data_IF_289668963131
#
_entry.id   IF_289668963131
#
_cell.length_a   1.000
_cell.length_b   1.000
_cell.length_c   1.000
_cell.angle_alpha   90.00
_cell.angle_beta   90.00
_cell.angle_gamma   90.00
#
_symmetry.space_group_name_H-M   'P 1'
#
loop_
_entity.id
_entity.type
_entity.pdbx_description
1 polymer ?
#
# COMPACT_ATOMS: atom_id res chain seq x y z
N UNK A 1 -21.18 3.12 9.75
CA UNK A 1 -21.68 2.45 10.72
C UNK A 1 -20.74 1.03 10.82
N UNK A 2 -20.61 0.32 9.91
CA UNK A 2 -19.83 -0.96 9.69
C UNK A 2 -18.80 -1.00 10.33
N UNK A 3 -17.88 -0.44 10.06
CA UNK A 3 -16.17 -0.20 9.82
C UNK A 3 -15.60 0.15 11.16
N UNK A 4 -16.38 0.93 11.98
CA UNK A 4 -16.03 1.77 12.83
C UNK A 4 -16.04 0.81 14.34
N UNK A 5 -17.34 -0.20 14.30
CA UNK A 5 -17.41 -0.89 15.43
C UNK A 5 -16.39 -2.47 15.26
N UNK A 6 -15.58 -2.47 14.06
CA UNK A 6 -14.88 -3.57 13.65
C UNK A 6 -13.36 -2.58 14.45
N UNK A 7 -13.54 -1.83 14.18
CA UNK A 7 -11.82 -0.95 14.40
C UNK A 7 -12.10 -0.65 16.38
N UNK A 8 -13.08 -0.46 16.69
CA UNK A 8 -13.18 -0.11 18.32
C UNK A 8 -13.09 -1.86 18.89
N UNK A 9 -13.41 -3.17 17.94
CA UNK A 9 -13.54 -4.35 18.43
C UNK A 9 -12.21 -4.96 18.46
N UNK A 10 -10.99 -4.27 17.57
CA UNK A 10 -9.79 -4.86 17.76
C UNK A 10 -8.65 -3.78 18.46
N UNK A 11 -9.22 -2.51 18.42
CA UNK A 11 -8.60 -2.11 19.84
C UNK A 11 -8.73 -2.54 21.12
N UNK A 12 -10.01 -2.83 21.21
CA UNK A 12 -10.52 -3.57 22.55
C UNK A 12 -9.25 -4.45 23.12
N UNK A 13 -9.09 -5.31 21.78
CA UNK A 13 -8.03 -6.71 22.15
C UNK A 13 -6.47 -6.41 22.61
N UNK A 14 -6.45 -5.21 22.40
CA UNK A 14 -5.00 -4.46 22.59
C UNK A 14 -4.51 -4.02 23.69
N UNK A 15 -5.74 -3.27 24.40
CA UNK A 15 -5.73 -2.60 25.63
C UNK A 15 -5.43 -4.02 26.76
N UNK A 16 -4.68 -3.41 27.57
CA UNK A 16 -4.33 -4.01 29.36
C UNK A 16 -5.65 -3.47 29.90
N UNK A 17 -5.66 -4.53 31.16
CA UNK A 17 -6.49 -4.45 31.75
C UNK A 17 -6.77 -3.38 32.83
N UNK A 18 -5.51 -2.96 33.17
CA UNK A 18 -5.56 -1.23 33.59
C UNK A 18 -6.23 0.03 32.94
N UNK A 19 -6.28 -0.37 31.40
CA UNK A 19 -6.69 0.83 30.60
C UNK A 19 -7.69 0.37 30.51
N UNK A 20 -8.23 -0.55 30.29
CA UNK A 20 -9.65 -0.90 30.09
C UNK A 20 -10.26 -0.44 31.55
N UNK A 21 -9.65 -0.30 32.90
CA UNK A 21 -10.35 -0.33 34.30
C UNK A 21 -10.36 1.25 34.47
N UNK A 22 -9.34 1.72 33.61
CA UNK A 22 -9.06 3.46 34.12
C UNK A 22 -10.30 4.04 32.86
N UNK A 23 -10.20 3.29 31.83
CA UNK A 23 -11.00 4.33 30.83
C UNK A 23 -10.28 4.96 30.35
N UNK A 24 -8.91 5.24 30.21
CA UNK A 24 -7.95 6.23 29.83
C UNK A 24 -6.57 5.12 28.91
N UNK A 25 -6.11 5.88 27.89
CA UNK A 25 -4.77 6.06 27.34
C UNK A 25 -3.92 7.06 26.89
N UNK A 26 -2.69 6.68 27.52
CA UNK A 26 -1.63 7.56 26.83
C UNK A 26 -1.52 7.54 25.70
N UNK A 27 -0.94 9.05 25.27
CA UNK A 27 -1.05 9.12 23.83
C UNK A 27 0.06 8.34 23.02
N UNK A 28 1.15 8.15 23.91
CA UNK A 28 2.00 6.82 23.24
C UNK A 28 2.05 5.50 23.21
N UNK A 29 1.00 5.16 23.75
CA UNK A 29 0.19 4.08 23.88
C UNK A 29 -0.99 3.24 22.83
N UNK A 30 -1.67 4.87 22.45
CA UNK A 30 -2.67 4.66 21.81
C UNK A 30 -1.60 4.52 20.08
N UNK A 31 -0.67 5.38 20.33
CA UNK A 31 -0.11 4.96 18.72
C UNK A 31 0.55 3.89 18.37
N UNK A 32 1.27 3.17 19.42
CA UNK A 32 1.91 1.82 19.29
C UNK A 32 0.43 0.92 19.02
N UNK A 33 -1.01 0.98 19.76
CA UNK A 33 -2.01 0.06 19.36
C UNK A 33 -2.18 0.44 17.74
N UNK A 34 -2.34 1.62 16.80
CA UNK A 34 -2.60 1.88 15.82
C UNK A 34 -1.17 1.50 14.63
N UNK A 35 -0.18 1.41 15.29
CA UNK A 35 1.10 0.47 14.37
C UNK A 35 0.91 -1.43 14.63
N UNK A 36 0.59 -1.07 15.62
CA UNK A 36 0.08 -2.91 15.38
C UNK A 36 -1.03 -3.36 14.93
N UNK A 37 -1.76 -2.43 14.81
CA UNK A 37 -3.17 -2.66 13.79
C UNK A 37 -3.03 -2.37 12.33
N UNK A 38 -2.14 -1.82 11.97
CA UNK A 38 -1.94 -1.77 10.25
C UNK A 38 -0.16 -2.27 10.03
N UNK A 39 -0.07 -2.22 8.85
CA UNK A 39 1.53 -2.75 8.26
C UNK A 39 2.45 -1.74 8.96
N UNK A 40 2.25 -0.70 9.54
CA UNK A 40 3.45 -0.06 9.70
C UNK A 40 4.37 -1.00 10.88
N UNK A 41 3.70 -1.73 11.88
CA UNK A 41 4.76 -2.59 12.78
C UNK A 41 5.34 -3.91 11.66
N UNK A 42 4.71 -4.21 10.21
CA UNK A 42 5.50 -5.36 9.85
C UNK A 42 6.56 -4.94 8.42
N UNK A 43 6.05 -3.55 7.90
CA UNK A 43 6.65 -3.20 6.56
C UNK A 43 6.85 -1.93 6.77
N UNK A 44 7.25 -0.94 7.81
CA UNK A 44 7.55 0.43 8.46
C UNK A 44 6.89 1.36 7.28
N UNK A 45 5.73 1.07 7.38
CA UNK A 45 4.79 1.86 6.12
C UNK A 45 3.35 1.37 6.54
N UNK A 46 2.61 2.56 6.30
CA UNK A 46 0.52 2.07 6.27
C UNK A 46 0.09 2.85 4.86
N UNK A 47 -0.89 2.32 3.79
CA UNK A 47 -1.80 2.91 3.10
C UNK A 47 -3.03 3.49 4.54
N UNK A 48 -2.79 5.20 4.19
CA UNK A 48 -3.41 6.03 4.84
C UNK A 48 -5.07 6.67 4.32
N UNK A 49 -4.67 6.96 3.26
CA UNK A 49 -5.78 6.93 2.39
C UNK A 49 -5.41 6.45 0.85
N UNK A 50 -6.46 6.34 -0.28
CA UNK A 50 -6.54 5.89 -1.87
C UNK A 50 -7.91 6.98 -2.40
N UNK A 51 -7.45 7.72 -3.00
CA UNK A 51 -8.53 7.89 -3.92
C UNK A 51 -8.62 7.79 -5.69
N UNK A 52 -8.60 7.03 -6.30
CA UNK A 52 -8.73 6.65 -7.94
C UNK A 52 -10.22 7.29 -8.62
N UNK A 53 -9.84 7.19 -9.65
CA UNK A 53 -11.30 7.45 -10.97
C UNK A 53 -11.37 5.95 -10.90
N UNK A 54 -13.19 6.05 -10.83
CA UNK A 54 -14.46 4.85 -11.02
C UNK A 54 -14.27 4.68 -12.16
N UNK A 55 -15.12 3.55 -12.51
CA UNK A 55 -15.57 3.46 -14.55
C UNK A 55 -16.45 4.62 -15.19
N UNK A 56 -17.31 5.29 -13.79
CA UNK A 56 -17.82 6.39 -13.88
C UNK A 56 -17.06 7.74 -14.23
N UNK A 57 -15.76 7.68 -14.45
CA UNK A 57 -14.91 8.91 -14.55
C UNK A 57 -14.99 9.79 -13.11
N UNK A 58 -15.57 9.14 -12.20
CA UNK A 58 -15.43 9.81 -10.80
C UNK A 58 -14.36 9.35 -9.87
N UNK A 59 -14.11 10.69 -9.10
CA UNK A 59 -13.06 10.35 -7.87
C UNK A 59 -14.19 9.97 -6.92
N UNK A 60 -13.41 7.97 -6.46
CA UNK A 60 -13.68 7.16 -5.38
C UNK A 60 -12.96 7.13 -4.87
N UNK A 61 -13.54 6.19 -2.85
CA UNK A 61 -12.62 5.26 -2.48
C UNK A 61 -11.88 4.48 -3.26
N UNK A 62 -10.98 3.89 -2.83
CA UNK A 62 -10.49 2.86 -3.16
C UNK A 62 -11.23 1.75 -2.80
N UNK A 63 -11.65 0.63 -4.19
CA UNK A 63 -12.39 -0.55 -3.34
C UNK A 63 -11.65 -1.58 -2.48
N UNK A 64 -11.98 -2.15 -1.16
CA UNK A 64 -11.12 -2.70 -0.34
C UNK A 64 -11.43 -4.32 -0.89
N UNK A 65 -10.08 -4.86 -0.63
CA UNK A 65 -10.25 -6.60 -0.25
C UNK A 65 -11.40 -6.81 0.47
N UNK A 66 -11.57 -8.47 0.29
CA UNK A 66 -12.53 -8.49 1.33
C UNK A 66 -12.23 -9.08 2.40
N UNK A 67 -13.05 -9.04 3.42
CA UNK A 67 -12.55 -8.79 5.22
C UNK A 67 -11.78 -7.99 5.61
N UNK A 68 -11.56 -6.43 4.55
CA UNK A 68 -10.96 -5.42 5.13
C UNK A 68 -11.80 -4.18 5.04
N UNK A 69 -12.07 -3.48 6.61
CA UNK A 69 -12.95 -2.50 6.81
C UNK A 69 -12.17 -1.01 6.39
N UNK A 70 -11.55 -0.79 6.75
CA UNK A 70 -10.94 0.76 6.16
C UNK A 70 -8.78 0.38 5.63
N UNK A 71 -8.62 1.52 5.18
CA UNK A 71 -7.18 1.22 4.26
C UNK A 71 -6.17 1.58 5.47
N UNK A 72 -6.65 1.64 6.46
CA UNK A 72 -5.65 2.31 8.26
C UNK A 72 -5.48 0.63 8.60
N UNK A 73 -6.68 0.08 8.47
CA UNK A 73 -6.87 -1.71 8.67
C UNK A 73 -5.88 -2.80 7.82
N UNK A 74 -5.33 -1.63 6.71
CA UNK A 74 -4.52 -2.88 6.08
C UNK A 74 -3.22 -3.13 6.64
N UNK A 75 -3.13 -4.80 7.21
CA UNK A 75 -2.18 -4.95 7.51
C UNK A 75 -1.21 -6.35 7.02
N UNK A 76 -1.76 -6.77 6.30
CA UNK A 76 -1.64 -8.28 5.20
C UNK A 76 -0.99 -7.74 4.23
N UNK A 77 0.63 -8.32 3.63
CA UNK A 77 1.21 -8.41 2.25
C UNK A 77 0.06 -8.27 1.51
N UNK A 78 -0.32 -9.39 0.99
CA UNK A 78 -1.33 -9.55 0.32
C UNK A 78 -2.46 -8.82 -0.41
N UNK A 79 -3.21 -7.84 0.50
CA UNK A 79 -4.46 -7.30 0.81
C UNK A 79 -3.41 -5.67 0.11
N UNK A 80 -2.31 -5.40 0.40
CA UNK A 80 -1.64 -4.60 0.40
C UNK A 80 -1.83 -4.65 -1.08
N UNK A 81 -1.15 -5.61 -1.67
CA UNK A 81 -0.32 -5.99 -2.92
C UNK A 81 -1.59 -5.56 -3.74
N UNK A 82 -2.92 -6.13 -3.57
CA UNK A 82 -4.26 -6.29 -4.10
C UNK A 82 -4.53 -4.86 -4.30
N UNK A 83 -4.59 -3.71 -3.23
CA UNK A 83 -5.17 -2.63 -3.06
C UNK A 83 -4.36 -1.86 -3.62
N UNK A 84 -2.92 -1.99 -3.63
CA UNK A 84 -1.90 -0.76 -4.77
C UNK A 84 -1.92 -1.34 -6.16
N UNK A 85 -2.46 -2.55 -6.56
CA UNK A 85 -2.72 -2.84 -8.01
C UNK A 85 -4.03 -2.43 -8.42
N UNK A 86 -5.00 -2.24 -7.71
CA UNK A 86 -6.72 -1.45 -7.91
C UNK A 86 -6.16 -0.39 -7.72
N UNK A 87 -5.89 0.69 -7.18
CA UNK A 87 -5.04 1.72 -7.12
C UNK A 87 -4.59 2.29 -8.15
N UNK A 88 -3.59 1.69 -8.60
CA UNK A 88 -3.07 1.46 -10.25
C UNK A 88 -3.60 1.39 -11.35
N UNK A 89 -4.87 0.78 -10.98
CA UNK A 89 -5.76 0.20 -12.14
C UNK A 89 -5.15 -0.77 -12.73
N UNK A 90 -4.92 -2.16 -11.94
CA UNK A 90 -3.65 -3.12 -13.08
C UNK A 90 -2.97 -2.81 -14.15
N UNK A 91 -2.53 -1.29 -14.41
CA UNK A 91 -1.89 -0.69 -15.55
C UNK A 91 -0.14 -0.79 -14.76
N UNK A 92 0.29 -2.09 -15.61
CA UNK A 92 1.41 -2.46 -15.70
C UNK A 92 2.79 -1.44 -15.74
N UNK A 93 2.12 -0.28 -16.52
CA UNK A 93 3.40 0.92 -17.18
C UNK A 93 3.16 1.77 -15.53
N UNK A 94 2.24 2.10 -15.42
CA UNK A 94 1.89 2.93 -14.00
C UNK A 94 2.45 2.09 -12.62
N UNK A 95 2.73 0.79 -12.52
CA UNK A 95 3.14 -0.06 -11.48
C UNK A 95 4.74 -0.17 -11.89
N UNK A 96 5.20 -0.33 -12.83
CA UNK A 96 7.38 -0.10 -13.16
C UNK A 96 7.27 1.54 -13.08
N UNK A 97 6.53 2.16 -13.45
CA UNK A 97 7.17 3.48 -13.16
C UNK A 97 7.49 4.36 -11.46
N UNK A 98 5.77 3.80 -10.56
CA UNK A 98 6.55 4.06 -9.13
C UNK A 98 7.50 3.08 -8.91
N UNK A 99 7.62 1.39 -9.41
CA UNK A 99 8.74 1.22 -8.68
C UNK A 99 10.14 1.93 -8.88
N UNK A 100 10.19 2.22 -10.18
CA UNK A 100 11.43 3.08 -10.56
C UNK A 100 11.74 4.17 -10.11
N UNK A 101 10.48 5.11 -9.34
CA UNK A 101 10.59 6.54 -8.65
C UNK A 101 10.73 5.64 -7.26
N UNK A 102 10.51 4.87 -6.67
CA UNK A 102 10.34 4.04 -4.93
C UNK A 102 11.90 3.54 -4.87
N UNK A 103 12.86 3.38 -6.02
CA UNK A 103 14.05 2.59 -5.60
C UNK A 103 14.69 4.61 -6.06
N UNK A 104 14.75 5.00 -6.89
CA UNK A 104 15.43 6.31 -7.18
C UNK A 104 15.06 7.05 -5.99
N UNK A 105 13.98 7.41 -5.22
CA UNK A 105 13.74 8.29 -4.16
C UNK A 105 14.71 7.48 -2.67
N UNK A 106 14.68 6.04 -2.52
CA UNK A 106 15.61 5.12 -1.59
C UNK A 106 17.25 5.85 -2.07
N UNK A 107 17.39 5.76 -3.07
CA UNK A 107 18.98 6.05 -3.30
C UNK A 107 19.32 7.43 -3.45
N UNK A 108 18.68 8.53 -3.37
CA UNK A 108 18.60 10.18 -3.02
C UNK A 108 18.46 9.97 -1.22
N UNK A 109 17.95 9.26 -1.20
CA UNK A 109 17.38 9.41 0.46
C UNK A 109 19.00 9.22 1.45
N UNK A 110 19.30 7.97 1.04
CA UNK A 110 20.70 7.73 1.34
C UNK A 110 21.73 8.70 1.29
N UNK A 111 21.43 9.23 0.02
CA UNK A 111 23.22 10.49 -0.07
C UNK A 111 22.74 11.56 0.43
N UNK A 112 21.70 11.55 1.32
CA UNK A 112 21.29 13.29 1.59
C UNK A 112 21.48 13.39 3.10
N UNK A 113 22.52 14.56 2.87
CA UNK A 113 22.78 14.65 4.55
C UNK A 113 21.86 15.53 4.97
N UNK A 114 20.57 16.09 4.34
CA UNK A 114 19.84 16.59 5.27
C UNK A 114 18.90 15.10 5.70
N UNK A 115 18.55 14.02 4.92
CA UNK A 115 17.61 13.09 5.42
C UNK A 115 18.84 12.52 6.75
N UNK A 116 20.00 12.08 6.35
CA UNK A 116 20.69 11.31 7.54
C UNK A 116 20.95 12.13 8.92
N UNK A 117 20.06 13.64 9.30
CA UNK A 117 20.26 14.28 10.13
C UNK A 117 18.81 14.80 10.37
N UNK A 118 17.91 14.43 10.57
CA UNK A 118 16.69 14.68 10.59
C UNK A 118 15.83 12.99 10.58
N UNK A 119 14.98 13.05 11.90
CA UNK A 119 13.99 12.33 12.31
C UNK A 119 12.69 12.62 11.77
N UNK A 120 12.03 11.56 10.81
CA UNK A 120 10.71 11.74 10.20
C UNK A 120 9.78 11.02 10.90
N UNK A 121 9.06 11.39 11.80
CA UNK A 121 7.78 10.72 12.35
C UNK A 121 6.76 11.62 11.56
N UNK A 122 5.82 10.32 11.09
CA UNK A 122 4.17 10.54 10.49
C UNK A 122 4.23 11.49 9.47
N UNK A 123 5.53 11.32 8.78
CA UNK A 123 5.34 11.81 7.25
C UNK A 123 4.69 11.10 6.18
N UNK A 124 4.95 11.46 5.20
CA UNK A 124 3.89 10.45 4.25
C UNK A 124 4.77 10.62 3.10
N UNK A 125 3.80 9.06 2.25
CA UNK A 125 4.81 9.38 0.51
C UNK A 125 3.35 9.87 -0.08
N UNK A 126 3.36 10.70 -0.60
CA UNK A 126 1.90 11.20 -1.82
C UNK A 126 2.48 10.48 -3.13
N UNK A 127 1.66 9.12 -3.40
CA UNK A 127 1.63 9.22 -5.09
C UNK A 127 0.56 9.37 -5.55
N UNK A 128 0.80 10.60 -6.69
CA UNK A 128 -0.39 11.37 -7.77
C UNK A 128 0.09 10.98 -9.23
N UNK A 129 -1.17 10.79 -10.08
CA UNK A 129 -1.37 10.12 -11.21
C UNK A 129 -2.43 10.65 -12.01
N UNK A 130 -1.85 11.30 -13.01
CA UNK A 130 -3.09 11.74 -14.15
C UNK A 130 -3.38 10.53 -15.45
N UNK A 131 -4.79 10.04 -15.43
CA UNK A 131 -5.30 9.26 -16.33
C UNK A 131 -4.94 9.38 -17.58
N UNK A 132 -4.98 10.87 -18.28
CA UNK A 132 -4.86 11.52 -19.42
C UNK A 132 -3.34 11.63 -19.39
N UNK A 133 -2.23 11.52 -18.89
CA UNK A 133 -0.81 11.69 -18.93
C UNK A 133 -0.08 11.17 -17.59
N UNK A 134 -0.51 9.69 -18.12
CA UNK A 134 0.15 8.67 -16.58
C UNK A 134 2.11 8.44 -16.57
N UNK A 135 2.11 8.78 -18.08
CA UNK A 135 3.99 8.95 -17.95
C UNK A 135 4.62 10.05 -16.77
N UNK A 136 3.75 10.97 -16.26
CA UNK A 136 3.42 11.96 -15.19
C UNK A 136 3.50 11.50 -14.17
N UNK A 137 3.05 10.41 -13.45
CA UNK A 137 3.35 9.88 -12.43
C UNK A 137 4.69 10.37 -11.04
N UNK A 138 3.87 10.99 -10.19
CA UNK A 138 5.17 11.63 -8.68
C UNK A 138 4.75 10.97 -7.57
N UNK A 139 5.85 11.13 -7.15
CA UNK A 139 5.91 10.47 -5.99
C UNK A 139 6.90 11.36 -4.69
N UNK A 140 6.11 12.03 -3.67
CA UNK A 140 6.78 13.09 -3.07
C UNK A 140 6.60 12.63 -1.73
N UNK A 141 7.74 13.34 -1.06
CA UNK A 141 7.75 13.52 0.17
C UNK A 141 6.65 14.26 1.13
N UNK A 142 5.76 14.40 2.03
CA UNK A 142 5.16 15.02 2.40
C UNK A 142 4.78 15.12 4.47
N UNK A 143 4.17 15.93 4.55
CA UNK A 143 4.17 16.22 5.97
C UNK A 143 5.12 15.88 7.17
N UNK A 144 6.07 17.37 6.97
CA UNK A 144 7.35 17.24 7.76
C UNK A 144 7.03 17.96 9.07
N UNK A 145 5.70 18.12 9.60
CA UNK A 145 5.69 18.28 11.05
C UNK A 145 5.54 17.72 12.55
N UNK A 146 6.26 16.81 12.53
CA UNK A 146 6.47 15.99 12.93
C UNK A 146 8.05 15.12 13.07
N UNK A 147 9.07 16.10 12.10
CA UNK A 147 10.53 15.60 11.79
C UNK A 147 11.21 17.04 12.48
N UNK A 148 11.99 16.43 13.08
CA UNK A 148 13.32 17.15 13.92
C UNK A 148 14.54 16.72 13.48
N UNK A 149 15.21 18.16 13.40
CA UNK A 149 16.66 17.80 13.01
C UNK A 149 17.55 17.30 14.23
N UNK A 150 18.01 15.94 13.92
CA UNK A 150 19.56 15.88 15.41
C UNK A 150 20.10 17.19 15.72
N UNK A 151 20.72 16.81 16.92
CA UNK A 151 21.83 17.78 17.40
C UNK A 151 23.17 17.80 17.00
N UNK A 152 23.65 18.63 16.78
CA UNK A 152 25.04 18.29 15.71
C UNK A 152 26.09 17.55 16.04
N UNK A 153 25.79 17.29 17.76
CA UNK A 153 26.94 16.23 18.29
C UNK A 153 26.60 14.85 18.26
N UNK A 154 25.08 14.75 17.93
CA UNK A 154 24.73 13.11 18.01
C UNK A 154 25.30 12.57 16.41
N UNK A 155 25.32 11.80 16.17
CA UNK A 155 25.60 10.57 15.36
C UNK A 155 24.40 10.32 14.39
N UNK A 156 24.65 10.18 12.75
CA UNK A 156 23.66 10.67 11.79
C UNK A 156 22.73 9.31 11.74
N UNK A 157 21.14 9.05 11.61
CA UNK A 157 20.63 8.45 11.23
C UNK A 157 20.86 7.56 10.06
N UNK A 158 20.57 6.07 10.22
CA UNK A 158 21.07 5.08 8.80
C UNK A 158 19.53 4.98 8.80
N UNK A 159 18.42 5.50 9.37
CA UNK A 159 17.34 5.02 8.82
C UNK A 159 16.92 3.72 8.71
N UNK A 160 17.25 2.56 8.92
CA UNK A 160 17.42 1.03 8.35
C UNK A 160 17.60 -0.19 9.47
N UNK A 161 17.23 0.29 11.20
CA UNK A 161 16.91 -0.11 11.82
C UNK A 161 15.98 0.34 12.13
N UNK A 162 14.97 -1.05 12.79
CA UNK A 162 13.91 -0.69 13.84
C UNK A 162 14.29 -0.32 15.11
N UNK A 163 13.07 0.63 15.47
CA UNK A 163 13.09 1.58 16.52
C UNK A 163 13.00 0.50 17.88
N UNK A 164 14.11 0.46 18.65
CA UNK A 164 13.77 -0.46 19.34
C UNK A 164 13.40 0.23 21.19
N UNK A 165 12.87 1.39 20.95
CA UNK A 165 11.78 1.22 21.98
C UNK A 165 12.43 2.28 23.00
N UNK A 166 13.76 2.67 22.60
CA UNK A 166 14.66 2.75 23.82
C UNK A 166 14.71 4.59 23.20
N UNK A 167 14.69 5.61 24.38
CA UNK A 167 15.39 6.94 24.81
C UNK A 167 16.54 7.36 23.72
N UNK A 168 17.52 6.15 23.50
CA UNK A 168 18.67 6.47 23.05
C UNK A 168 18.70 6.10 21.45
N UNK A 169 17.57 5.73 20.99
CA UNK A 169 17.32 5.27 19.17
C UNK A 169 16.81 6.38 19.15
N UNK A 170 16.90 7.26 18.05
CA UNK A 170 16.26 8.34 17.16
C UNK A 170 15.73 7.68 15.93
N UNK A 171 15.76 6.51 15.38
CA UNK A 171 15.62 5.52 14.20
C UNK A 171 14.24 5.35 14.11
N UNK A 172 13.56 5.79 13.05
CA UNK A 172 12.43 6.18 12.48
C UNK A 172 12.38 5.13 11.53
N UNK A 173 13.08 4.23 11.19
CA UNK A 173 12.10 3.17 10.21
C UNK A 173 12.05 3.28 8.78
N UNK A 174 12.45 4.63 8.42
CA UNK A 174 11.72 5.07 7.37
C UNK A 174 12.44 4.50 6.16
N UNK A 175 13.47 4.22 5.75
CA UNK A 175 14.42 2.95 4.69
C UNK A 175 13.95 2.05 4.86
N UNK A 176 13.64 1.45 5.48
CA UNK A 176 12.98 -0.16 5.93
C UNK A 176 11.43 0.36 5.28
N UNK A 177 10.63 1.13 5.58
CA UNK A 177 9.35 1.84 4.80
C UNK A 177 9.48 1.71 3.27
N UNK A 178 10.50 2.84 2.89
CA UNK A 178 10.67 2.49 1.32
C UNK A 178 11.35 1.18 0.84
N UNK A 179 12.69 0.52 1.25
CA UNK A 179 12.23 -0.95 0.89
C UNK A 179 11.22 -2.12 0.90
N UNK A 180 10.31 -1.63 1.91
CA UNK A 180 9.15 -2.67 2.05
C UNK A 180 8.22 -2.32 0.47
N UNK A 181 8.24 -1.03 0.35
CA UNK A 181 7.35 -0.44 -0.63
C UNK A 181 8.03 -1.36 -1.88
N UNK A 182 9.14 -1.13 -2.38
CA UNK A 182 9.81 -1.28 -3.21
C UNK A 182 9.50 -2.77 -3.40
N UNK A 183 9.81 -3.58 -2.09
CA UNK A 183 9.30 -5.42 -2.48
C UNK A 183 8.04 -5.41 -2.88
N UNK A 184 7.12 -4.52 -1.86
CA UNK A 184 5.94 -4.84 -2.60
C UNK A 184 5.55 -4.22 -4.02
N UNK A 185 5.95 -3.37 -4.64
CA UNK A 185 5.90 -2.84 -6.07
C UNK A 185 6.52 -4.17 -6.52
N UNK A 186 7.58 -4.78 -6.27
CA UNK A 186 7.52 -5.95 -7.22
C UNK A 186 6.93 -7.07 -7.24
N UNK A 187 6.56 -7.60 -6.37
CA UNK A 187 4.61 -8.37 -6.12
C UNK A 187 3.68 -8.18 -6.72
N UNK A 188 3.84 -6.52 -6.93
CA UNK A 188 2.43 -6.32 -7.58
C UNK A 188 2.73 -6.35 -8.95
N UNK A 189 4.15 -6.25 -9.75
CA UNK A 189 4.17 -6.31 -11.23
C UNK A 189 3.83 -7.99 -11.22
N UNK A 190 5.07 -8.41 -10.57
CA UNK A 190 4.56 -9.58 -10.71
C UNK A 190 3.17 -10.81 -11.00
N UNK A 191 1.98 -10.33 -9.68
CA UNK A 191 0.84 -10.66 -10.22
C UNK A 191 0.55 -9.92 -11.34
N UNK A 192 0.50 -8.43 -11.96
CA UNK A 192 0.16 -8.33 -13.49
C UNK A 192 0.45 -8.95 -14.28
N UNK A 193 1.61 -9.12 -14.13
CA UNK A 193 2.45 -10.15 -15.41
C UNK A 193 1.66 -11.48 -15.42
N UNK A 194 1.53 -12.46 -14.34
CA UNK A 194 1.04 -13.64 -14.17
C UNK A 194 -0.44 -13.52 -14.78
N UNK A 195 -1.59 -12.22 -14.54
CA UNK A 195 -2.72 -11.76 -14.74
C UNK A 195 -2.63 -11.74 -15.99
N UNK A 196 -1.68 -11.12 -17.23
CA UNK A 196 -1.56 -10.61 -18.46
C UNK A 196 -1.38 -11.49 -19.28
N UNK A 197 -0.72 -12.67 -18.57
CA UNK A 197 -0.22 -14.38 -19.47
C UNK A 197 -1.44 -15.45 -19.73
N UNK A 198 -2.47 -15.16 -18.32
CA UNK A 198 -3.56 -15.71 -18.34
C UNK A 198 -4.67 -15.08 -19.29
N UNK A 199 -4.96 -14.07 -19.10
CA UNK A 199 -5.70 -13.13 -20.77
C UNK A 199 -5.19 -13.46 -21.93
N UNK A 200 -3.90 -13.37 -22.04
CA UNK A 200 -3.37 -14.19 -23.52
C UNK A 200 -3.62 -15.53 -23.85
N UNK A 201 -3.80 -16.44 -22.63
CA UNK A 201 -3.44 -18.20 -23.39
C UNK A 201 -5.07 -18.68 -22.90
N UNK A 202 -6.30 -17.68 -22.96
CA UNK A 202 -7.21 -18.05 -22.98
C UNK A 202 -7.68 -18.92 -24.30
N UNK A 203 -7.96 -20.29 -24.76
CA UNK A 203 -7.92 -20.72 -25.72
C UNK A 203 -9.44 -20.27 -26.66
N UNK A 204 -9.80 -19.82 -27.95
CA UNK A 204 -10.78 -19.69 -28.37
C UNK A 204 -11.19 -20.55 -28.89
N UNK A 205 -12.46 -21.35 -27.72
CA UNK A 205 -13.07 -22.91 -28.21
C UNK A 205 -14.38 -22.66 -27.85
N UNK A 206 -15.02 -21.29 -28.51
CA UNK A 206 -16.35 -21.31 -28.23
C UNK A 206 -17.11 -20.97 -29.44
N UNK A 207 -16.64 -21.05 -30.75
CA UNK A 207 -17.07 -20.77 -31.90
C UNK A 207 -16.93 -21.97 -33.19
N UNK A 208 -16.59 -23.16 -32.36
CA UNK A 208 -16.16 -24.56 -33.72
C UNK A 208 -17.55 -25.22 -33.24
N UNK A 209 -18.93 -24.70 -32.22
CA UNK A 209 -19.88 -25.77 -32.59
C UNK A 209 -20.95 -25.11 -33.40
N UNK A 210 -20.61 -25.58 -34.86
CA UNK A 210 -21.28 -25.18 -36.02
C UNK A 210 -22.53 -26.30 -35.74
N UNK A 211 -23.60 -26.29 -34.90
CA UNK A 211 -24.89 -26.65 -35.85
C UNK A 211 -24.36 -27.18 -36.78
N UNK A 212 -24.67 -28.52 -37.17
CA UNK A 212 -24.73 -29.38 -38.39
C UNK A 212 -25.80 -28.79 -39.42
N UNK A 213 -25.99 -28.52 -40.33
CA UNK A 213 -27.28 -28.07 -41.40
C UNK A 213 -27.59 -29.57 -41.48
N UNK A 214 -28.20 -29.87 -40.76
CA UNK A 214 -28.98 -31.15 -41.07
C UNK A 214 -30.16 -31.26 -42.16
N UNK A 215 -30.09 -30.88 -43.45
CA UNK A 215 -30.62 -30.79 -44.82
C UNK A 215 -31.15 -32.18 -44.83
N UNK A 216 -32.35 -32.54 -44.64
CA UNK A 216 -33.30 -33.91 -45.13
C UNK A 216 -33.42 -33.44 -46.53
N UNK A 217 -32.84 -33.68 -47.57
CA UNK A 217 -33.56 -33.66 -48.86
C UNK A 217 -34.10 -35.31 -48.75
N UNK A 218 -35.26 -35.44 -48.69
CA UNK A 218 -35.56 -36.77 -49.04
C UNK A 218 -37.12 -36.18 -50.38
N UNK A 219 -37.20 -36.13 -51.63
CA UNK A 219 -38.33 -36.16 -52.56
C UNK A 219 -37.35 -37.51 -53.28
N UNK A 220 -39.05 -38.42 -52.92
CA UNK A 220 -39.07 -39.23 -54.01
C UNK A 220 -40.04 -40.00 -53.99
N UNK A 221 -41.19 -40.10 -54.67
CA UNK A 221 -42.47 -40.81 -54.99
C UNK A 221 -43.59 -41.64 -54.23
#
# INVERSE_FOLDING_TARGET
AGGEAAGEALMTLHLKEEEIKSRSLCRRRYLEILDHLSSTSTLAFRVDAAITCSDDEKLASLIMPPGVSSLRSLRDEDDIVTAISTFLQEDLTLARALLLKAEAMGAAMERSVFFARHVFLRSALLLTYDDANRERLELKMINFAFSFARLPHQPPLTHDALWDGSPSSDEDSYLIGVRSLVRVMKRVIAALEDLKEMSEHKPSRLSDFVYGDDRDDSDDS
#
